data_IF_307473238354
#
_entry.id   IF_307473238354
#
_cell.length_a   1.000
_cell.length_b   1.000
_cell.length_c   1.000
_cell.angle_alpha   90.00
_cell.angle_beta   90.00
_cell.angle_gamma   90.00
#
_symmetry.space_group_name_H-M   'P 1'
#
loop_
_entity.id
_entity.type
_entity.pdbx_description
1 polymer ?
#
# COMPACT_ATOMS: atom_id res chain seq x y z
N UNK A 1 0.94 -1.11 10.68
CA UNK A 1 0.69 -1.84 9.38
C UNK A 1 1.40 -1.65 8.36
N UNK A 2 1.67 -0.43 7.68
CA UNK A 2 2.44 -0.56 6.50
C UNK A 2 4.67 -0.81 7.01
N UNK A 3 5.14 -1.52 6.21
CA UNK A 3 6.04 -1.95 6.14
C UNK A 3 7.21 -1.14 6.07
N UNK A 4 8.44 -1.03 6.47
CA UNK A 4 9.36 0.20 6.08
C UNK A 4 9.73 0.32 3.99
N UNK A 5 9.37 -0.69 3.74
CA UNK A 5 9.47 -0.80 1.83
C UNK A 5 8.32 -0.47 1.02
N UNK A 6 7.41 0.26 2.27
CA UNK A 6 5.71 0.43 1.86
C UNK A 6 4.68 -0.41 1.77
N UNK A 7 5.14 -1.60 1.83
CA UNK A 7 3.98 -3.02 1.53
C UNK A 7 3.31 -2.67 2.73
N UNK A 8 2.13 -3.88 2.11
CA UNK A 8 0.91 -3.32 3.56
C UNK A 8 0.77 -4.92 3.95
N UNK A 9 0.80 -5.63 5.10
CA UNK A 9 0.44 -6.83 5.44
C UNK A 9 -1.06 -7.39 5.48
N UNK A 10 -1.25 -8.90 5.14
CA UNK A 10 -2.88 -8.71 4.63
C UNK A 10 -3.79 -8.37 6.19
N UNK A 11 -2.78 -8.68 7.70
CA UNK A 11 -3.47 -8.89 8.97
C UNK A 11 -2.64 -7.72 9.95
N UNK A 12 -2.57 -7.02 10.61
CA UNK A 12 -1.58 -6.54 11.66
C UNK A 12 -2.34 -6.47 12.80
N UNK A 13 -2.07 -7.11 14.44
CA UNK A 13 -0.13 -7.76 14.11
C UNK A 13 -0.36 -9.03 13.38
N UNK A 14 0.21 -9.57 12.32
CA UNK A 14 0.95 -10.87 11.98
C UNK A 14 1.72 -11.46 12.10
N UNK A 15 2.50 -12.90 12.84
CA UNK A 15 4.02 -12.98 13.08
C UNK A 15 3.89 -14.38 12.07
N UNK A 16 2.67 -15.25 11.52
CA UNK A 16 3.49 -16.21 11.17
C UNK A 16 1.94 -16.36 9.39
N UNK A 17 2.92 -17.58 8.82
CA UNK A 17 1.94 -17.86 7.93
C UNK A 17 2.06 -16.39 6.76
N UNK A 18 1.20 -16.54 5.71
CA UNK A 18 1.42 -15.45 4.36
C UNK A 18 0.31 -14.15 4.92
N UNK A 19 0.09 -14.19 6.05
CA UNK A 19 -1.03 -13.15 7.02
C UNK A 19 -0.02 -11.85 6.88
N UNK A 20 1.82 -12.17 7.22
CA UNK A 20 2.15 -10.77 6.77
C UNK A 20 2.94 -10.37 5.56
N UNK A 21 2.50 -10.87 4.93
CA UNK A 21 3.41 -10.76 3.23
C UNK A 21 2.87 -9.18 3.01
N UNK A 22 3.01 -8.71 2.17
CA UNK A 22 2.72 -7.57 0.99
C UNK A 22 1.65 -8.10 0.24
N UNK A 23 0.60 -7.74 0.45
CA UNK A 23 -0.70 -8.26 -0.18
C UNK A 23 -1.47 -7.35 -0.98
N UNK A 24 -1.56 -7.56 -2.19
CA UNK A 24 -2.13 -7.51 -3.29
C UNK A 24 -3.51 -8.38 -2.93
N UNK A 25 -3.47 -9.64 -2.75
CA UNK A 25 -4.95 -10.20 -3.18
C UNK A 25 -6.42 -9.32 -2.22
N UNK A 26 -7.26 -9.33 -2.73
CA UNK A 26 -8.65 -9.45 -2.82
C UNK A 26 -8.47 -7.54 -2.82
N UNK A 27 -7.38 -7.12 -3.34
CA UNK A 27 -7.03 -5.54 -3.29
C UNK A 27 -6.78 -4.93 -1.65
N UNK A 28 -6.41 -5.72 -1.60
CA UNK A 28 -5.89 -5.29 0.36
C UNK A 28 -4.99 -3.72 0.26
N UNK A 29 -3.61 -3.85 -0.37
CA UNK A 29 -2.60 -3.04 -0.13
C UNK A 29 -3.75 -1.90 -1.11
N UNK A 30 -3.92 -1.97 -2.46
CA UNK A 30 -4.33 -0.93 -3.08
C UNK A 30 -5.89 -0.13 -2.30
N UNK A 31 -6.34 -1.04 -1.64
CA UNK A 31 -7.50 0.21 -1.23
C UNK A 31 -7.12 0.95 -0.01
N UNK A 32 -6.38 0.30 0.49
CA UNK A 32 -5.45 1.11 2.09
C UNK A 32 -5.19 2.18 1.47
N UNK A 33 -4.44 2.18 -0.07
CA UNK A 33 -3.50 3.60 -0.42
C UNK A 33 -4.53 4.20 -1.25
N UNK A 34 -5.94 3.92 -1.84
CA UNK A 34 -6.93 4.54 -2.46
C UNK A 34 -7.42 5.33 -1.32
N UNK A 35 -7.58 5.04 0.09
CA UNK A 35 -8.10 5.15 1.00
C UNK A 35 -6.62 6.56 1.40
N UNK A 36 -6.27 6.34 2.01
CA UNK A 36 -4.81 7.49 1.90
C UNK A 36 -4.93 8.50 1.03
N UNK A 37 -5.09 8.25 -0.41
CA UNK A 37 -5.10 9.44 -1.47
C UNK A 37 -6.24 9.51 -1.31
N UNK A 38 -7.44 9.40 -0.63
CA UNK A 38 -8.94 10.23 -0.54
C UNK A 38 -8.41 11.22 0.71
N UNK A 39 -7.80 10.79 1.36
CA UNK A 39 -7.24 11.19 2.97
C UNK A 39 -6.64 12.54 2.66
N UNK A 40 -5.23 12.65 1.99
CA UNK A 40 -4.54 13.58 1.52
C UNK A 40 -4.92 14.66 0.05
N UNK A 41 -5.78 13.98 -0.58
CA UNK A 41 -6.54 14.92 -1.79
C UNK A 41 -7.73 15.35 -1.29
N UNK A 42 -8.12 15.30 0.09
CA UNK A 42 -9.68 16.08 0.63
C UNK A 42 -10.50 15.32 -0.54
N UNK A 43 -10.71 13.96 -0.78
CA UNK A 43 -12.15 13.62 -1.42
C UNK A 43 -12.59 13.07 -0.09
N UNK A 44 -14.28 13.11 -0.54
CA UNK A 44 -15.34 12.41 -0.22
C UNK A 44 -15.28 11.12 0.35
N UNK A 45 -15.35 10.54 1.38
CA UNK A 45 -15.84 11.34 2.89
C UNK A 45 -14.74 11.85 3.81
N UNK A 46 -13.62 12.46 3.79
CA UNK A 46 -12.37 12.56 3.92
C UNK A 46 -12.09 14.18 3.47
N UNK A 47 -13.34 15.11 2.96
CA UNK A 47 -13.69 16.18 2.71
C UNK A 47 -14.20 17.15 4.07
N UNK A 48 -13.21 16.51 4.94
CA UNK A 48 -13.63 17.18 6.29
C UNK A 48 -12.52 18.12 7.14
N UNK A 49 -12.25 18.60 7.88
CA UNK A 49 -11.03 19.47 8.22
C UNK A 49 -10.24 17.77 9.36
N UNK A 50 -8.95 17.92 8.24
CA UNK A 50 -8.29 16.53 8.80
C UNK A 50 -6.60 17.88 8.91
N UNK A 51 -6.01 17.53 10.07
CA UNK A 51 -4.52 17.79 10.32
C UNK A 51 -3.55 17.90 9.48
N UNK A 52 -2.95 18.66 8.80
CA UNK A 52 -2.09 18.55 7.75
C UNK A 52 -1.40 17.55 7.52
N UNK A 53 -0.79 17.32 9.21
CA UNK A 53 0.63 16.48 9.52
C UNK A 53 -0.27 15.20 9.18
N UNK A 54 -1.23 14.82 9.48
CA UNK A 54 -1.97 13.50 8.87
C UNK A 54 -1.89 13.14 7.36
N UNK A 55 -2.74 14.39 6.89
CA UNK A 55 -2.18 14.58 4.94
C UNK A 55 -1.22 14.06 4.47
N UNK A 56 -0.06 15.00 5.38
CA UNK A 56 1.05 14.54 4.65
C UNK A 56 1.59 13.19 5.09
N UNK A 57 1.35 12.66 6.20
CA UNK A 57 1.69 11.30 6.62
C UNK A 57 1.04 10.38 5.28
N UNK A 58 -0.28 10.59 5.40
CA UNK A 58 -1.15 10.12 4.16
C UNK A 58 -0.42 9.54 2.27
N UNK A 59 0.35 11.26 2.32
CA UNK A 59 0.86 11.08 0.69
C UNK A 59 1.98 10.54 1.42
N UNK A 60 2.77 10.55 1.91
CA UNK A 60 4.20 9.60 2.32
C UNK A 60 3.85 8.18 2.19
N UNK A 61 3.07 7.36 3.28
CA UNK A 61 2.25 6.70 2.81
C UNK A 61 2.00 5.99 1.94
N UNK A 62 1.43 6.62 1.20
CA UNK A 62 0.74 6.60 -0.62
C UNK A 62 2.44 6.42 -1.49
N UNK A 63 2.59 7.42 -1.43
CA UNK A 63 4.21 7.27 -2.04
C UNK A 63 5.43 6.03 -2.21
N UNK A 64 5.23 5.74 -0.85
CA UNK A 64 5.91 4.69 -0.88
C UNK A 64 5.59 3.04 -0.55
N UNK A 65 3.62 3.16 -0.82
CA UNK A 65 2.91 2.00 -1.82
C UNK A 65 3.41 2.04 -2.92
N UNK A 66 3.57 3.22 -4.00
CA UNK A 66 3.82 3.31 -5.24
C UNK A 66 4.98 2.32 -5.53
N UNK A 67 6.48 3.23 -4.32
CA UNK A 67 7.28 2.52 -4.87
C UNK A 67 7.78 1.00 -4.83
N UNK A 68 6.75 0.59 -3.63
CA UNK A 68 6.86 -1.30 -3.53
C UNK A 68 5.87 -1.60 -4.87
N UNK A 69 5.24 -0.98 -5.14
CA UNK A 69 4.34 -1.62 -6.34
C UNK A 69 5.59 -2.20 -7.41
N UNK A 70 5.80 -0.49 -7.72
CA UNK A 70 7.49 -0.74 -8.91
C UNK A 70 8.25 -1.77 -8.46
N UNK A 71 8.33 -1.74 -7.28
CA UNK A 71 9.84 -2.65 -7.07
C UNK A 71 9.42 -4.20 -6.58
N UNK A 72 7.96 -4.47 -6.60
CA UNK A 72 7.83 -5.78 -6.83
C UNK A 72 7.23 -6.18 -8.36
N UNK A 73 6.57 -5.55 -9.22
CA UNK A 73 6.61 -5.49 -10.63
C UNK A 73 7.58 -6.88 -11.17
N UNK A 74 6.73 -8.06 -11.36
CA UNK A 74 7.59 -9.32 -12.12
C UNK A 74 8.13 -8.71 -13.49
N UNK A 75 8.88 -9.02 -13.75
CA UNK A 75 9.95 -8.78 -14.68
C UNK A 75 9.95 -10.37 -15.08
N UNK A 76 9.28 -10.78 -16.99
CA UNK A 76 9.83 -12.04 -17.64
C UNK A 76 10.44 -11.49 -18.80
N UNK A 77 11.42 -12.51 -19.27
CA UNK A 77 12.17 -12.05 -20.33
C UNK A 77 12.74 -10.87 -20.14
N UNK A 78 12.94 -10.11 -19.42
CA UNK A 78 13.52 -9.06 -19.31
C UNK A 78 12.27 -7.43 -19.15
N UNK A 79 11.28 -8.25 -19.84
CA UNK A 79 10.02 -6.94 -19.68
C UNK A 79 9.17 -7.03 -18.30
N UNK A 80 8.59 -6.02 -18.08
CA UNK A 80 7.92 -5.52 -17.30
C UNK A 80 6.78 -6.05 -17.48
N UNK A 81 5.86 -7.04 -16.68
CA UNK A 81 4.90 -8.32 -16.64
C UNK A 81 4.01 -7.46 -15.76
N UNK A 82 3.61 -8.39 -14.69
CA UNK A 82 1.97 -8.29 -13.60
C UNK A 82 2.64 -8.32 -12.45
N UNK A 83 1.61 -8.78 -11.58
CA UNK A 83 1.63 -8.58 -9.68
C UNK A 83 1.18 -10.10 -9.21
N UNK A 84 1.96 -10.63 -8.48
CA UNK A 84 1.52 -11.92 -7.58
C UNK A 84 0.68 -11.28 -6.65
N UNK A 85 -0.40 -12.45 -6.21
CA UNK A 85 -1.18 -12.17 -5.05
C UNK A 85 -0.72 -11.31 -3.72
N UNK A 86 0.87 -12.15 -3.36
CA UNK A 86 1.70 -11.35 -2.18
C UNK A 86 3.30 -11.90 -2.34
N UNK A 87 3.81 -11.13 -1.75
CA UNK A 87 5.07 -11.31 -2.15
C UNK A 87 5.74 -10.60 -0.54
N UNK A 88 6.54 -11.12 -0.52
CA UNK A 88 8.07 -11.46 1.24
C UNK A 88 8.07 -9.88 1.07
N UNK A 89 7.90 -9.32 2.38
CA UNK A 89 8.07 -8.13 2.55
C UNK A 89 9.15 -7.42 2.95
#
# INVERSE_FOLDING_TARGET
AQYPNGGWPQCDPAKVGYWHQITYNDGAMVNAMNTMRDVYEGRAPFDIPIPDELRAKCRRAFDRGIECILKTQIRQDGKLALWGQQYDE
#
